data_IF_571948074258
#
_entry.id   IF_571948074258
#
_cell.length_a   1.000
_cell.length_b   1.000
_cell.length_c   1.000
_cell.angle_alpha   90.00
_cell.angle_beta   90.00
_cell.angle_gamma   90.00
#
_symmetry.space_group_name_H-M   'P 1'
#
loop_
_entity.id
_entity.type
_entity.pdbx_description
1 polymer ?
#
# COMPACT_ATOMS: atom_id res chain seq x y z
N UNK A 1 0.46 1.50 -2.27
CA UNK A 1 1.08 0.25 -2.60
C UNK A 1 2.70 0.79 -3.18
N UNK A 2 3.24 0.51 -2.21
CA UNK A 2 4.56 1.23 -3.25
C UNK A 2 5.93 -0.12 -3.75
N UNK A 3 5.83 -0.25 -5.20
CA UNK A 3 6.52 -0.82 -5.95
C UNK A 3 8.35 -1.33 -5.17
N UNK A 4 8.60 -0.90 -4.22
CA UNK A 4 10.35 -1.29 -4.12
C UNK A 4 10.95 -0.75 -5.29
N UNK A 5 12.34 -0.05 -4.68
CA UNK A 5 13.20 0.10 -5.83
C UNK A 5 14.53 -0.27 -5.67
N UNK A 6 15.05 -1.32 -6.54
CA UNK A 6 16.19 -2.21 -6.40
C UNK A 6 16.45 -3.20 -5.60
N UNK A 7 16.57 -2.75 -4.56
CA UNK A 7 16.78 -3.75 -3.21
C UNK A 7 15.42 -3.63 -1.92
N UNK A 8 14.41 -2.56 -2.39
CA UNK A 8 13.53 -2.23 -1.53
C UNK A 8 12.21 -3.35 -1.99
N UNK A 9 11.71 -3.61 -0.61
CA UNK A 9 10.40 -4.57 -0.72
C UNK A 9 9.19 -3.92 -1.43
N UNK A 10 8.72 -4.79 -2.42
CA UNK A 10 7.61 -4.34 -2.32
C UNK A 10 6.36 -4.32 -1.32
N UNK A 11 5.34 -3.10 -1.15
CA UNK A 11 5.17 -3.52 0.29
C UNK A 11 3.17 -2.50 -0.26
N UNK A 12 2.21 -3.44 -0.08
CA UNK A 12 0.86 -3.46 -0.25
C UNK A 12 0.41 -3.12 1.35
N UNK A 13 -0.81 -2.88 1.41
CA UNK A 13 -1.18 -2.26 2.82
C UNK A 13 -2.90 -2.26 1.99
N UNK A 14 -3.71 -3.20 2.92
CA UNK A 14 -5.08 -2.54 3.60
C UNK A 14 -5.33 -2.09 4.67
N UNK A 15 -6.01 -0.85 4.21
CA UNK A 15 -6.09 -0.03 5.65
C UNK A 15 -8.02 0.79 5.05
N UNK A 16 -8.35 1.03 6.60
CA UNK A 16 -9.88 1.66 6.59
C UNK A 16 -9.83 2.56 7.56
N UNK A 17 -10.57 3.45 7.48
CA UNK A 17 -10.71 5.08 8.80
C UNK A 17 -11.78 4.14 9.27
N UNK A 18 -12.11 4.51 10.56
CA UNK A 18 -13.39 4.49 10.94
C UNK A 18 -13.90 5.15 12.49
N UNK A 19 -14.27 6.21 12.67
CA UNK A 19 -14.40 6.76 14.01
C UNK A 19 -13.11 7.42 14.40
N UNK A 20 -12.62 8.03 13.01
CA UNK A 20 -10.75 8.69 13.11
C UNK A 20 -9.97 7.68 13.64
N UNK A 21 -10.03 7.03 13.78
CA UNK A 21 -8.98 5.78 13.87
C UNK A 21 -8.89 5.22 12.54
N UNK A 22 -7.51 5.06 11.93
CA UNK A 22 -6.73 3.99 10.92
C UNK A 22 -6.68 3.28 11.29
N UNK A 23 -6.98 1.97 10.72
CA UNK A 23 -7.25 0.69 10.80
C UNK A 23 -6.08 -0.02 9.65
N UNK A 24 -4.96 -0.73 9.93
CA UNK A 24 -4.40 -1.50 9.05
C UNK A 24 -4.57 -2.73 9.36
N UNK A 25 -5.15 -3.85 8.73
CA UNK A 25 -5.83 -5.42 8.47
C UNK A 25 -5.38 -5.86 7.52
N UNK A 26 -4.67 -5.96 6.35
CA UNK A 26 -3.92 -6.77 6.08
C UNK A 26 -2.42 -6.08 5.56
N UNK A 27 -1.43 -6.73 5.59
CA UNK A 27 -0.47 -6.32 4.79
C UNK A 27 0.29 -7.71 3.64
N UNK A 28 1.06 -7.49 2.36
CA UNK A 28 1.63 -7.94 1.48
C UNK A 28 2.52 -7.62 0.82
N UNK A 29 3.60 -8.30 0.45
CA UNK A 29 4.95 -7.95 -0.12
C UNK A 29 6.03 -8.50 0.32
N UNK A 30 7.29 -8.11 0.07
CA UNK A 30 8.91 -8.56 -0.37
C UNK A 30 9.56 -8.10 -0.99
N UNK A 31 10.73 -8.61 -0.81
CA UNK A 31 11.76 -8.39 -1.78
C UNK A 31 11.76 -9.51 -2.52
N UNK A 32 12.15 -9.03 -4.11
CA UNK A 32 12.38 -10.17 -5.33
C UNK A 32 11.36 -9.86 -5.83
N UNK A 33 10.41 -9.44 -5.58
CA UNK A 33 9.12 -9.93 -6.03
C UNK A 33 8.57 -8.71 -7.69
N UNK A 34 8.81 -10.10 -9.25
CA UNK A 34 8.73 -9.67 -10.01
C UNK A 34 7.27 -9.21 -10.50
N UNK A 35 7.13 -8.14 -11.15
CA UNK A 35 5.91 -7.58 -11.85
C UNK A 35 4.64 -8.70 -12.46
N UNK A 36 5.19 -9.42 -13.32
CA UNK A 36 4.16 -10.46 -13.56
C UNK A 36 3.80 -11.46 -11.88
N UNK A 37 4.45 -11.45 -10.82
CA UNK A 37 4.31 -12.41 -9.60
C UNK A 37 3.43 -11.42 -8.46
N UNK A 38 3.21 -10.70 -9.08
CA UNK A 38 2.42 -9.53 -8.26
C UNK A 38 0.82 -9.44 -7.92
N UNK A 39 0.52 -10.02 -9.06
CA UNK A 39 -1.14 -10.52 -9.02
C UNK A 39 -1.08 -11.75 -7.43
N UNK A 40 -0.32 -12.36 -7.20
CA UNK A 40 -0.45 -13.38 -6.28
C UNK A 40 -0.32 -13.03 -4.79
N UNK A 41 0.94 -12.02 -4.46
CA UNK A 41 1.04 -10.94 -3.46
C UNK A 41 -0.24 -10.15 -3.17
N UNK A 42 -0.74 -9.57 -4.31
CA UNK A 42 -2.05 -8.48 -3.98
C UNK A 42 -3.29 -9.67 -3.31
N UNK A 43 -3.26 -10.64 -4.16
CA UNK A 43 -4.76 -11.26 -4.19
C UNK A 43 -4.13 -12.19 -2.72
N UNK A 44 -3.32 -12.07 -2.07
CA UNK A 44 -3.24 -12.63 -0.70
C UNK A 44 -4.50 -11.69 0.45
N UNK A 45 -4.21 -10.55 -0.07
CA UNK A 45 -5.65 -9.55 0.99
C UNK A 45 -6.50 -9.53 0.34
N UNK A 46 -7.59 -10.10 0.96
CA UNK A 46 -8.86 -10.16 0.32
C UNK A 46 -9.46 -8.65 -0.42
N UNK A 47 -9.97 -9.17 -1.70
CA UNK A 47 -10.81 -8.21 -1.89
C UNK A 47 -10.02 -6.79 -2.70
N UNK A 48 -8.49 -7.21 -2.80
CA UNK A 48 -7.81 -6.20 -3.59
C UNK A 48 -7.97 -6.11 -4.74
N UNK A 49 -8.78 -6.85 -5.72
CA UNK A 49 -9.40 -6.46 -7.19
C UNK A 49 -10.45 -5.89 -6.88
N UNK A 50 -11.71 -5.79 -5.80
CA UNK A 50 -12.33 -4.75 -5.54
C UNK A 50 -12.41 -3.22 -5.41
N UNK A 51 -11.22 -3.18 -4.36
CA UNK A 51 -11.18 -1.81 -3.88
C UNK A 51 -10.22 -0.75 -4.68
N UNK A 52 -10.82 -0.08 -4.17
CA UNK A 52 -9.31 1.34 -5.04
C UNK A 52 -7.99 0.81 -4.94
N UNK A 53 -6.88 0.74 -5.15
CA UNK A 53 -5.49 0.64 -4.90
C UNK A 53 -4.62 1.92 -4.82
N UNK A 54 -4.12 2.37 -4.45
CA UNK A 54 -3.45 3.55 -4.71
C UNK A 54 -1.78 3.24 -4.50
N UNK A 55 -1.10 3.53 -5.91
CA UNK A 55 0.01 2.88 -6.13
C UNK A 55 1.32 3.86 -6.46
N UNK A 56 2.51 3.78 -6.20
CA UNK A 56 3.77 5.08 -6.08
C UNK A 56 3.33 5.02 -7.55
N UNK A 57 3.27 6.41 -8.03
CA UNK A 57 3.29 7.31 -9.20
C UNK A 57 4.71 6.97 -9.76
N UNK A 58 5.53 7.28 -9.39
CA UNK A 58 6.98 6.70 -9.90
C UNK A 58 6.77 5.86 -11.25
N UNK A 59 6.13 4.95 -11.15
CA UNK A 59 5.66 4.00 -12.28
C UNK A 59 4.79 4.13 -12.45
N UNK A 60 4.11 4.49 -13.86
CA UNK A 60 2.83 4.69 -14.14
C UNK A 60 3.17 3.61 -15.44
N UNK A 61 4.02 3.10 -15.87
CA UNK A 61 4.05 2.07 -16.65
C UNK A 61 3.45 0.45 -16.03
N UNK A 62 3.98 0.29 -14.94
CA UNK A 62 2.89 -1.07 -13.65
C UNK A 62 1.78 -1.09 -13.29
N UNK A 63 1.21 0.64 -12.92
CA UNK A 63 -0.14 0.98 -12.57
C UNK A 63 -0.87 1.02 -13.63
N UNK A 64 -0.25 1.00 -15.14
CA UNK A 64 -1.59 0.94 -16.47
C UNK A 64 -1.37 -1.30 -16.63
N UNK A 65 0.46 -1.53 -16.50
CA UNK A 65 -0.13 -2.89 -16.75
C UNK A 65 -0.75 -3.92 -15.68
N UNK A 66 -0.80 -3.10 -14.75
CA UNK A 66 -1.77 -4.17 -13.51
C UNK A 66 -3.42 -3.99 -13.80
N UNK A 67 -3.48 -2.52 -13.95
CA UNK A 67 -4.96 -2.41 -13.96
C UNK A 67 -5.63 -2.77 -15.63
N UNK A 68 -4.62 -3.13 -16.40
CA UNK A 68 -5.23 -3.51 -17.79
C UNK A 68 -5.02 -4.72 -17.69
N UNK A 69 -3.82 -5.17 -17.55
CA UNK A 69 -3.68 -7.27 -17.73
C UNK A 69 -3.95 -7.96 -16.72
N UNK A 70 -4.13 -7.56 -15.89
CA UNK A 70 -5.02 -7.86 -14.19
C UNK A 70 -6.27 -7.55 -13.72
N UNK A 71 -6.77 -6.47 -14.25
CA UNK A 71 -7.94 -5.99 -13.98
C UNK A 71 -8.08 -5.25 -12.32
N UNK A 72 -6.60 -4.85 -11.99
CA UNK A 72 -6.96 -4.57 -10.55
C UNK A 72 -7.31 -2.57 -10.61
N UNK A 73 -8.48 -2.25 -10.05
CA UNK A 73 -8.74 -1.28 -9.40
C UNK A 73 -7.35 -0.09 -8.81
N UNK A 74 -6.04 0.29 -9.64
CA UNK A 74 -5.32 0.53 -9.54
C UNK A 74 -5.12 1.97 -10.17
N UNK A 75 -4.43 3.40 -9.44
CA UNK A 75 -4.37 4.44 -9.75
C UNK A 75 -3.27 5.21 -9.17
N UNK A 76 -2.66 5.88 -9.70
CA UNK A 76 -1.68 6.57 -8.72
C UNK A 76 -2.00 7.39 -8.09
N UNK A 77 -1.55 7.50 -6.67
CA UNK A 77 -1.04 8.01 -5.67
C UNK A 77 -0.73 10.05 -6.48
N UNK A 78 -1.51 10.68 -5.92
CA UNK A 78 -0.98 11.87 -5.88
C UNK A 78 -0.12 12.52 -5.35
N UNK A 79 1.04 13.26 -5.80
CA UNK A 79 2.56 13.59 -5.24
C UNK A 79 2.25 15.30 -5.57
N UNK A 80 2.98 15.79 -4.47
CA UNK A 80 3.29 17.75 -4.16
C UNK A 80 4.25 17.94 -3.86
N UNK A 81 4.85 18.97 -4.02
CA UNK A 81 5.98 19.42 -2.71
C UNK A 81 5.09 19.47 -1.65
N UNK A 82 6.23 18.76 -0.60
CA UNK A 82 5.47 18.56 1.01
C UNK A 82 4.11 17.68 1.21
N UNK A 83 3.92 16.58 0.13
CA UNK A 83 3.10 15.53 0.40
C UNK A 83 3.42 14.87 1.69
N UNK A 84 4.48 14.44 1.56
CA UNK A 84 5.32 13.44 2.70
C UNK A 84 5.09 13.57 3.99
N UNK A 85 5.22 15.41 4.35
CA UNK A 85 5.09 15.65 5.62
C UNK A 85 3.41 15.62 6.03
N UNK A 86 2.62 16.39 4.59
CA UNK A 86 1.17 16.52 5.25
C UNK A 86 0.76 14.90 5.24
N UNK A 87 1.52 13.96 4.71
CA UNK A 87 1.18 12.10 5.25
C UNK A 87 1.20 11.97 6.49
N UNK A 88 2.49 12.50 6.95
CA UNK A 88 3.07 12.26 8.10
C UNK A 88 2.01 13.02 9.22
N UNK A 89 1.65 14.15 8.63
CA UNK A 89 0.97 14.81 9.90
C UNK A 89 -0.62 14.43 9.88
N UNK A 90 -0.89 14.12 8.72
CA UNK A 90 -2.60 13.19 8.86
C UNK A 90 -2.65 12.09 9.34
N UNK A 91 -1.66 11.53 9.50
CA UNK A 91 -1.30 10.02 9.97
C UNK A 91 -1.49 10.52 11.61
N UNK A 92 -0.53 11.16 11.83
CA UNK A 92 -0.46 11.84 13.61
C UNK A 92 -1.87 12.53 14.01
N UNK A 93 -2.36 13.06 12.84
CA UNK A 93 -3.54 13.41 13.30
C UNK A 93 -4.75 12.40 14.03
N UNK A 94 -4.75 11.28 13.32
CA UNK A 94 -6.06 10.39 13.38
C UNK A 94 -5.68 10.06 15.01
N UNK A 95 -6.79 9.72 15.85
CA UNK A 95 -7.01 9.58 17.47
C UNK A 95 -5.98 8.72 17.32
N UNK A 96 -5.68 7.34 17.05
CA UNK A 96 -5.14 5.97 17.14
C UNK A 96 -4.81 5.22 15.85
N UNK A 97 -3.96 4.58 15.38
CA UNK A 97 -3.56 3.89 14.40
C UNK A 97 -3.39 2.26 15.00
N UNK A 98 -4.43 1.53 14.36
CA UNK A 98 -4.50 0.02 15.01
C UNK A 98 -4.49 -0.29 13.74
N UNK A 99 -2.91 -1.78 14.13
CA UNK A 99 -2.23 -2.19 13.37
C UNK A 99 -2.82 -3.88 13.68
N UNK A 100 -3.30 -4.69 13.21
CA UNK A 100 -3.82 -6.04 13.02
C UNK A 100 -2.29 -7.22 13.64
N UNK A 101 -2.88 -7.55 14.64
CA UNK A 101 -1.53 -8.51 14.70
C UNK A 101 -1.36 -9.38 13.38
N UNK A 102 -1.73 -9.71 12.72
CA UNK A 102 -1.56 -10.03 10.82
C UNK A 102 0.07 -9.53 10.45
N UNK A 103 0.04 -8.17 10.73
CA UNK A 103 0.75 -6.77 9.46
C UNK A 103 1.97 -6.68 10.42
N UNK A 104 2.98 -7.87 10.73
CA UNK A 104 3.78 -7.80 12.03
C UNK A 104 5.08 -7.05 11.32
N UNK A 105 4.89 -6.51 9.73
CA UNK A 105 5.88 -5.92 9.31
C UNK A 105 5.99 -4.48 9.59
N UNK A 106 4.48 -4.09 9.22
CA UNK A 106 4.21 -2.93 9.48
C UNK A 106 4.34 -2.18 10.93
N UNK A 107 3.95 -3.64 11.96
CA UNK A 107 3.84 -3.07 13.54
C UNK A 107 5.61 -2.73 13.67
N UNK A 108 6.42 -3.32 12.99
CA UNK A 108 7.82 -3.11 13.63
C UNK A 108 8.37 -2.06 12.52
N UNK A 109 7.40 -1.60 11.43
CA UNK A 109 8.11 -0.17 11.20
C UNK A 109 7.24 0.97 12.00
N UNK A 110 6.27 0.93 12.24
CA UNK A 110 6.16 2.06 13.37
C UNK A 110 6.62 2.23 14.61
N UNK A 111 7.36 1.21 14.98
CA UNK A 111 8.60 1.15 16.44
C UNK A 111 9.98 1.80 15.91
N UNK A 112 10.41 1.70 14.26
CA UNK A 112 11.22 2.71 14.11
C UNK A 112 11.58 3.98 14.36
#
# INVERSE_FOLDING_TARGET
>A
MDWGFSQDPTAAVRCFIRDDVLYVDYEAGGTGIHLDELPEVLDEIPGTRRWPIKADCASPQNISFMATRYRYNMTPAKKWPGSVEDGIDRLKAFKRIVVHRRCPRIAEEFRK
#
